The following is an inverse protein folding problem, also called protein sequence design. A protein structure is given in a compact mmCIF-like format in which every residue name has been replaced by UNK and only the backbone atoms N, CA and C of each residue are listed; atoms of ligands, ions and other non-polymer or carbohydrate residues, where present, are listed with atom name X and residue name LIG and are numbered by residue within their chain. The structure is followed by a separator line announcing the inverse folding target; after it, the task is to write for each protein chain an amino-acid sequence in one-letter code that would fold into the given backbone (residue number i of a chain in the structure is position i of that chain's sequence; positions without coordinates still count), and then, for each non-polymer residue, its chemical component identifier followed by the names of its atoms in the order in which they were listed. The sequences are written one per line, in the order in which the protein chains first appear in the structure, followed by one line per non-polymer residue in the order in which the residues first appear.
data_IF_224918146244
#
_entry.id   IF_224918146244
#
_cell.length_a   1.000
_cell.length_b   1.000
_cell.length_c   1.000
_cell.angle_alpha   90.00
_cell.angle_beta   90.00
_cell.angle_gamma   90.00
#
_symmetry.space_group_name_H-M   'P 1'
#
loop_
_entity.id
_entity.type
_entity.pdbx_description
1 polymer ?
#
# COMPACT_ATOMS: atom_id res chain seq x y z
N UNK A 1 -6.39 6.07 23.88
CA UNK A 1 -7.34 5.43 22.92
C UNK A 1 -6.91 3.89 23.23
N UNK A 2 -5.80 3.35 23.16
CA UNK A 2 -4.90 2.27 22.86
C UNK A 2 -4.28 1.55 24.35
N UNK A 3 -4.27 2.70 25.19
CA UNK A 3 -3.50 2.22 26.36
C UNK A 3 -3.97 0.74 27.38
N UNK A 4 -5.21 0.35 27.32
CA UNK A 4 -6.11 -1.08 27.57
C UNK A 4 -6.47 -1.81 26.62
N UNK A 5 -6.06 -2.09 25.70
CA UNK A 5 -6.47 -2.96 24.95
C UNK A 5 -7.06 -4.78 25.58
N UNK A 6 -8.49 -5.03 26.02
CA UNK A 6 -9.04 -6.49 26.38
C UNK A 6 -8.92 -7.26 25.15
N UNK A 7 -8.05 -7.66 24.75
CA UNK A 7 -7.92 -8.61 23.52
C UNK A 7 -9.21 -9.41 23.83
N UNK A 8 -9.07 -10.24 24.94
CA UNK A 8 -10.09 -11.30 25.00
C UNK A 8 -11.29 -11.06 24.99
N UNK A 9 -11.91 -9.81 25.28
CA UNK A 9 -13.08 -9.02 25.87
C UNK A 9 -13.49 -8.65 24.21
N UNK A 10 -12.49 -8.27 23.37
CA UNK A 10 -12.34 -7.86 21.87
C UNK A 10 -13.38 -9.11 20.80
N UNK A 11 -12.60 -10.36 21.18
CA UNK A 11 -12.75 -11.56 20.87
C UNK A 11 -14.54 -12.19 21.02
N UNK A 12 -14.53 -12.13 22.26
CA UNK A 12 -15.42 -12.40 22.59
C UNK A 12 -16.71 -11.65 22.11
N UNK A 13 -16.75 -9.97 22.10
CA UNK A 13 -17.66 -9.20 21.61
C UNK A 13 -17.96 -9.52 19.37
N UNK A 14 -16.68 -10.24 19.07
CA UNK A 14 -16.72 -10.23 17.61
C UNK A 14 -17.38 -11.57 17.32
N UNK A 15 -17.15 -12.82 18.26
CA UNK A 15 -17.86 -13.82 17.96
C UNK A 15 -19.27 -13.66 18.15
N UNK A 16 -19.76 -12.99 19.18
CA UNK A 16 -21.23 -12.84 19.45
C UNK A 16 -22.05 -11.89 17.80
N UNK A 17 -21.56 -11.51 17.19
CA UNK A 17 -21.96 -11.13 15.90
C UNK A 17 -22.31 -12.02 15.17
N UNK A 18 -21.74 -13.60 15.44
CA UNK A 18 -21.96 -14.84 14.48
C UNK A 18 -22.50 -15.69 15.67
N UNK A 19 -24.07 -16.24 15.02
CA UNK A 19 -24.63 -17.53 15.48
C UNK A 19 -23.71 -18.82 15.62
N UNK A 20 -22.67 -18.62 14.42
CA UNK A 20 -21.60 -19.72 15.24
C UNK A 20 -20.09 -19.44 14.26
N UNK A 21 -19.29 -18.17 14.85
CA UNK A 21 -18.43 -18.23 14.31
C UNK A 21 -17.01 -19.62 13.45
N UNK A 22 -17.41 -20.24 14.19
CA UNK A 22 -16.45 -22.00 13.51
C UNK A 22 -17.11 -22.29 12.26
N UNK A 23 -18.06 -22.14 12.11
CA UNK A 23 -19.06 -23.15 10.53
C UNK A 23 -18.95 -21.84 10.13
N UNK A 24 -18.64 -20.64 10.24
CA UNK A 24 -18.75 -19.52 9.07
C UNK A 24 -16.91 -19.03 8.93
N UNK A 25 -16.37 -19.86 9.52
CA UNK A 25 -15.01 -20.08 9.36
C UNK A 25 -14.80 -21.12 7.89
N UNK A 26 -15.15 -22.23 8.39
CA UNK A 26 -15.20 -23.16 7.31
C UNK A 26 -15.78 -22.65 6.57
N UNK A 27 -16.76 -22.50 6.06
CA UNK A 27 -16.95 -21.46 4.83
C UNK A 27 -16.20 -20.41 4.17
N UNK A 28 -15.26 -19.43 4.75
CA UNK A 28 -14.68 -18.85 4.41
C UNK A 28 -13.25 -19.62 4.14
N UNK A 29 -12.68 -20.52 5.10
CA UNK A 29 -11.40 -21.33 4.40
C UNK A 29 -11.49 -21.96 2.85
N UNK A 30 -12.64 -22.66 2.97
CA UNK A 30 -13.20 -23.21 1.69
C UNK A 30 -13.60 -22.40 0.78
N UNK A 31 -13.56 -21.12 0.37
CA UNK A 31 -13.64 -19.73 -0.02
C UNK A 31 -12.29 -19.31 -0.57
N UNK A 32 -11.16 -19.39 0.22
CA UNK A 32 -9.97 -18.67 0.42
C UNK A 32 -9.53 -20.40 -0.76
N UNK A 33 -9.81 -21.09 -0.06
CA UNK A 33 -9.23 -22.04 -0.73
C UNK A 33 -9.36 -22.44 -2.40
N UNK A 34 -10.69 -22.19 -2.98
CA UNK A 34 -10.75 -21.70 -4.32
C UNK A 34 -10.19 -21.19 -4.66
N UNK A 35 -10.17 -19.45 -4.04
CA UNK A 35 -9.16 -18.40 -4.84
C UNK A 35 -7.86 -19.13 -5.04
N UNK A 36 -7.10 -19.69 -3.60
CA UNK A 36 -6.10 -19.95 -3.90
C UNK A 36 -5.70 -20.96 -5.34
N UNK A 37 -6.71 -22.14 -5.25
CA UNK A 37 -6.85 -23.22 -6.51
C UNK A 37 -6.79 -22.16 -7.65
N UNK A 38 -7.19 -20.87 -8.24
CA UNK A 38 -7.40 -20.36 -9.11
C UNK A 38 -6.15 -19.85 -9.12
N UNK A 39 -5.56 -19.28 -8.20
CA UNK A 39 -4.21 -18.44 -8.53
C UNK A 39 -3.16 -19.45 -9.01
N UNK A 40 -2.81 -20.62 -8.36
CA UNK A 40 -2.12 -21.87 -8.33
C UNK A 40 -2.07 -22.56 -10.02
N UNK A 41 -3.50 -22.46 -10.57
CA UNK A 41 -3.77 -22.99 -11.74
C UNK A 41 -3.29 -22.29 -12.81
N UNK A 42 -3.16 -20.48 -12.94
CA UNK A 42 -2.13 -19.59 -13.62
C UNK A 42 -1.40 -20.02 -13.27
N UNK A 43 -0.98 -19.79 -12.33
CA UNK A 43 0.98 -20.47 -12.14
C UNK A 43 1.14 -21.62 -13.16
N UNK A 44 0.58 -22.61 -12.82
CA UNK A 44 0.78 -23.72 -13.48
C UNK A 44 0.81 -23.47 -14.60
N UNK A 45 0.31 -23.02 -15.71
CA UNK A 45 0.26 -22.07 -17.32
C UNK A 45 1.01 -21.39 -17.32
N UNK A 46 1.82 -20.42 -16.63
CA UNK A 46 2.96 -19.14 -16.88
C UNK A 46 2.09 -18.46 -17.10
N UNK A 47 1.16 -17.96 -16.80
CA UNK A 47 0.02 -16.69 -16.81
C UNK A 47 0.33 -15.98 -15.58
N UNK A 48 0.18 -14.46 -15.83
CA UNK A 48 -0.27 -14.04 -14.45
C UNK A 48 -1.73 -13.77 -14.22
N UNK A 49 -2.10 -13.75 -13.30
CA UNK A 49 -3.84 -13.90 -12.36
C UNK A 49 -3.76 -12.29 -12.01
N UNK A 50 -2.90 -11.07 -12.02
CA UNK A 50 -3.00 -10.04 -11.95
C UNK A 50 -3.35 -9.33 -12.97
N UNK A 51 -4.54 -8.33 -13.03
CA UNK A 51 -5.19 -7.83 -14.11
C UNK A 51 -4.13 -6.95 -14.65
N UNK A 52 -4.23 -6.87 -16.08
CA UNK A 52 -3.53 -5.71 -17.12
C UNK A 52 -4.07 -4.14 -17.34
N UNK A 53 -4.07 -3.55 -17.94
CA UNK A 53 -4.50 -2.38 -18.90
C UNK A 53 -3.58 -1.55 -19.18
N UNK A 54 -4.01 -1.02 -20.43
CA UNK A 54 -2.76 0.09 -20.82
C UNK A 54 -3.83 1.41 -20.10
N UNK A 55 -2.81 2.58 -20.22
CA UNK A 55 -3.07 3.40 -19.64
C UNK A 55 -4.12 4.45 -20.90
N UNK A 56 -3.91 3.96 -21.96
CA UNK A 56 -4.76 4.52 -23.45
C UNK A 56 -5.94 3.66 -23.51
N UNK A 57 -6.24 2.75 -22.48
CA UNK A 57 -7.65 2.12 -22.79
C UNK A 57 -9.02 2.22 -21.22
N UNK A 58 -8.02 2.87 -20.22
CA UNK A 58 -8.57 2.86 -19.24
C UNK A 58 -9.77 3.82 -19.36
N UNK A 59 -10.42 4.71 -20.11
CA UNK A 59 -11.20 5.54 -20.21
C UNK A 59 -12.39 4.24 -21.72
N UNK A 60 -12.34 3.55 -21.40
CA UNK A 60 -13.03 2.17 -22.32
C UNK A 60 -13.57 1.93 -21.86
N UNK A 61 -14.97 0.92 -21.75
CA UNK A 61 -15.82 0.01 -21.82
C UNK A 61 -14.69 -1.33 -21.61
N UNK A 62 -14.31 -1.33 -20.30
CA UNK A 62 -13.05 -2.25 -19.66
C UNK A 62 -14.05 -3.65 -18.69
N UNK A 63 -15.44 -3.82 -18.37
CA UNK A 63 -16.43 -4.26 -17.12
C UNK A 63 -15.70 -5.18 -16.99
N UNK A 64 -14.87 -6.52 -18.01
CA UNK A 64 -14.73 -7.29 -17.46
C UNK A 64 -13.27 -7.15 -16.71
N UNK A 65 -12.36 -6.50 -17.19
CA UNK A 65 -11.22 -6.16 -16.18
C UNK A 65 -11.50 -5.04 -15.23
N UNK A 66 -12.56 -4.82 -14.95
CA UNK A 66 -13.14 -3.89 -13.84
C UNK A 66 -13.40 -5.04 -12.59
N UNK A 67 -14.03 -6.09 -13.17
CA UNK A 67 -14.60 -7.32 -12.52
C UNK A 67 -13.17 -8.52 -11.81
N UNK A 68 -12.61 -8.42 -12.72
CA UNK A 68 -11.35 -8.51 -12.41
C UNK A 68 -10.59 -7.93 -11.69
N UNK A 69 -10.55 -6.92 -11.57
CA UNK A 69 -9.74 -5.91 -10.23
C UNK A 69 -10.42 -6.32 -9.31
N UNK A 70 -11.74 -6.25 -9.49
CA UNK A 70 -12.69 -6.19 -7.97
C UNK A 70 -12.34 -7.51 -7.25
N UNK A 71 -12.20 -8.43 -7.73
CA UNK A 71 -11.88 -10.03 -7.31
C UNK A 71 -10.57 -10.20 -7.04
N UNK A 72 -9.49 -9.52 -7.71
CA UNK A 72 -8.01 -9.39 -7.33
C UNK A 72 -8.01 -8.60 -6.42
N UNK A 73 -8.22 -7.36 -6.20
CA UNK A 73 -7.75 -5.87 -5.71
C UNK A 73 -6.30 -5.57 -5.73
N UNK A 74 -5.98 -5.78 -7.35
CA UNK A 74 -4.82 -5.26 -7.84
C UNK A 74 -5.08 -4.80 -9.15
N UNK A 75 -3.57 -4.24 -10.17
CA UNK A 75 -3.74 -3.88 -11.53
C UNK A 75 -2.28 -3.69 -11.50
N UNK A 76 -1.98 -4.06 -12.89
CA UNK A 76 -0.75 -2.98 -13.83
C UNK A 76 -1.76 -2.26 -14.59
N UNK A 77 -1.45 -0.91 -14.32
CA UNK A 77 -2.04 0.42 -15.86
C UNK A 77 -0.29 -0.09 -16.42
N UNK A 78 -0.15 -0.49 -17.69
CA UNK A 78 0.53 -0.46 -18.56
C UNK A 78 1.01 1.26 -19.11
N UNK A 79 2.06 1.49 -19.66
CA UNK A 79 2.78 2.65 -20.36
C UNK A 79 2.20 4.03 -19.66
N UNK A 80 2.15 4.05 -18.73
CA UNK A 80 2.05 5.42 -17.79
C UNK A 80 2.47 6.41 -18.27
N UNK A 81 4.14 6.13 -18.25
CA UNK A 81 5.03 7.39 -18.83
C UNK A 81 5.43 6.61 -19.67
N UNK A 82 6.39 7.48 -20.79
CA UNK A 82 7.45 7.15 -21.49
C UNK A 82 8.50 6.44 -21.18
N UNK A 83 8.65 5.51 -21.13
CA UNK A 83 10.34 4.87 -20.97
C UNK A 83 11.06 6.03 -20.95
N UNK A 84 12.06 6.95 -21.84
CA UNK A 84 12.71 7.73 -22.11
C UNK A 84 12.92 8.96 -20.86
N UNK A 85 11.38 9.42 -20.62
CA UNK A 85 10.69 10.18 -19.72
C UNK A 85 11.10 9.80 -18.48
N UNK A 86 11.18 8.63 -17.92
CA UNK A 86 11.34 7.59 -16.17
C UNK A 86 12.66 7.10 -16.25
N UNK A 87 13.72 6.69 -17.39
CA UNK A 87 14.80 6.81 -17.71
C UNK A 87 15.70 8.24 -17.27
N UNK A 88 15.45 8.82 -17.72
CA UNK A 88 15.63 10.15 -17.14
C UNK A 88 15.82 10.69 -15.52
N UNK A 89 14.60 10.37 -15.42
CA UNK A 89 13.83 10.77 -13.97
C UNK A 89 15.08 9.60 -12.98
N UNK A 90 15.06 8.56 -13.34
CA UNK A 90 16.00 7.46 -12.51
C UNK A 90 17.54 7.85 -12.85
N UNK A 91 17.82 8.41 -13.82
CA UNK A 91 19.14 8.93 -13.71
C UNK A 91 19.17 10.43 -12.83
N UNK A 92 17.93 11.28 -13.09
CA UNK A 92 18.20 12.64 -12.14
C UNK A 92 18.13 11.96 -10.18
N UNK A 93 16.74 10.92 -10.35
CA UNK A 93 17.48 10.24 -8.82
C UNK A 93 18.83 10.14 -8.27
N UNK A 94 19.79 9.10 -8.96
CA UNK A 94 21.16 8.61 -8.81
C UNK A 94 21.23 9.96 -8.52
N UNK A 95 21.50 10.93 -9.61
CA UNK A 95 22.48 12.31 -9.43
C UNK A 95 22.02 12.82 -7.92
N UNK A 96 20.53 12.84 -7.70
CA UNK A 96 20.38 13.47 -6.14
C UNK A 96 20.94 12.44 -4.98
N UNK A 97 20.74 11.37 -5.38
CA UNK A 97 21.58 10.65 -3.92
C UNK A 97 22.62 10.73 -3.63
N UNK A 98 23.77 11.03 -4.50
CA UNK A 98 24.86 10.48 -5.21
C UNK A 98 25.36 12.21 -4.61
N UNK A 99 25.02 13.35 -5.38
CA UNK A 99 25.74 14.79 -4.96
C UNK A 99 25.08 14.73 -3.59
N UNK A 100 24.23 14.91 -3.18
CA UNK A 100 24.01 14.99 -1.72
C UNK A 100 24.33 14.00 -0.74
N UNK A 101 25.25 13.58 -1.19
CA UNK A 101 25.95 11.93 -0.21
C UNK A 101 25.07 11.39 0.87
N UNK A 102 23.74 10.75 0.30
CA UNK A 102 22.92 10.42 0.60
C UNK A 102 23.25 8.88 1.65
N UNK A 103 24.06 8.33 1.26
CA UNK A 103 24.75 6.89 2.26
C UNK A 103 25.62 7.65 3.24
N UNK A 104 26.46 8.68 3.14
CA UNK A 104 26.82 8.98 4.45
C UNK A 104 26.07 9.80 5.80
N UNK A 105 25.02 10.38 4.94
CA UNK A 105 24.22 10.80 6.00
C UNK A 105 23.17 9.92 6.84
N UNK A 106 23.02 8.82 5.87
CA UNK A 106 22.31 7.53 6.59
C UNK A 106 22.87 6.75 7.49
N UNK A 107 23.91 6.39 7.19
CA UNK A 107 24.74 5.81 8.30
C UNK A 107 24.89 6.56 9.77
N UNK A 108 24.95 7.88 9.69
CA UNK A 108 24.89 8.74 10.70
C UNK A 108 23.87 8.87 11.64
N UNK A 109 22.97 8.31 10.74
CA UNK A 109 21.04 8.40 11.26
C UNK A 109 20.55 6.82 11.76
N UNK A 110 21.32 5.93 11.33
CA UNK A 110 20.82 4.36 11.41
C UNK A 110 20.10 4.11 12.66
N UNK A 111 20.51 4.68 13.67
CA UNK A 111 20.02 4.70 14.82
C UNK A 111 18.64 5.13 14.91
N UNK A 112 18.16 6.00 14.22
CA UNK A 112 16.60 6.26 14.49
C UNK A 112 15.93 5.71 13.55
N UNK A 113 15.69 4.61 12.36
CA UNK A 113 15.25 3.84 12.09
C UNK A 113 15.50 2.33 12.16
N UNK A 114 15.77 1.69 13.20
CA UNK A 114 16.34 -0.23 13.66
C UNK A 114 15.21 -0.37 12.66
N UNK A 115 13.89 -0.47 12.56
CA UNK A 115 13.16 -1.15 11.46
C UNK A 115 13.77 -1.69 10.24
N UNK A 116 14.60 -0.79 9.61
CA UNK A 116 15.08 -0.90 8.80
C UNK A 116 16.87 -0.73 8.60
N UNK A 117 17.36 -0.79 9.54
CA UNK A 117 18.60 -0.77 10.02
C UNK A 117 19.38 -2.14 9.95
N UNK A 118 18.74 -3.18 10.01
CA UNK A 118 19.57 -4.71 9.76
C UNK A 118 19.87 -5.31 8.37
N UNK A 119 20.18 -4.11 7.71
CA UNK A 119 21.01 -5.03 6.28
C UNK A 119 21.64 -5.78 6.40
N UNK A 120 22.42 -6.81 5.98
CA UNK A 120 23.54 -7.69 5.58
C UNK A 120 23.96 -6.60 4.29
N UNK A 121 23.95 -5.99 3.69
CA UNK A 121 24.43 -5.28 2.89
C UNK A 121 24.81 -3.72 3.12
N UNK A 122 24.86 -3.31 4.24
CA UNK A 122 25.35 -1.80 4.78
C UNK A 122 24.60 -0.98 3.93
N UNK A 123 24.00 -1.07 2.57
CA UNK A 123 23.46 -0.19 1.86
C UNK A 123 21.88 0.15 2.26
N UNK A 124 20.75 0.55 2.54
CA UNK A 124 19.71 1.02 2.76
C UNK A 124 19.07 0.46 1.06
N UNK A 125 17.54 -0.50 1.09
CA UNK A 125 16.95 -0.50 0.19
C UNK A 125 15.52 0.12 0.03
N UNK A 126 14.94 0.91 1.16
CA UNK A 126 14.13 2.09 1.20
C UNK A 126 14.56 3.21 1.93
N UNK A 127 14.78 4.10 0.63
CA UNK A 127 15.12 5.79 1.11
C UNK A 127 14.20 6.28 1.59
N UNK A 128 15.07 7.55 2.36
CA UNK A 128 14.02 8.05 3.13
C UNK A 128 14.08 9.53 2.18
N UNK A 129 13.88 9.56 1.59
CA UNK A 129 13.80 10.70 0.34
C UNK A 129 12.34 11.24 0.06
N UNK A 130 12.03 12.36 0.13
CA UNK A 130 10.40 12.41 -0.11
C UNK A 130 10.14 13.72 -1.56
N UNK A 131 10.80 14.48 -1.52
CA UNK A 131 10.93 15.76 -2.27
C UNK A 131 11.78 15.87 -3.35
N UNK A 132 12.49 14.43 -4.31
CA UNK A 132 13.18 14.41 -5.39
C UNK A 132 12.38 15.22 -6.40
N UNK A 133 13.12 15.57 -7.74
CA UNK A 133 12.25 16.35 -8.77
C UNK A 133 11.68 14.62 -8.84
N UNK A 134 12.33 13.53 -9.19
CA UNK A 134 11.87 12.42 -9.75
C UNK A 134 10.32 11.76 -9.37
N UNK A 135 10.25 12.08 -7.49
CA UNK A 135 9.35 11.79 -6.79
C UNK A 135 8.10 12.66 -7.43
N UNK A 136 8.53 13.93 -7.06
CA UNK A 136 7.18 15.21 -7.75
C UNK A 136 6.89 14.83 -8.96
N UNK A 137 7.37 14.96 -9.85
CA UNK A 137 7.21 14.93 -11.47
C UNK A 137 6.16 13.63 -11.21
N UNK A 138 7.08 12.21 -10.95
CA UNK A 138 6.03 11.25 -11.16
C UNK A 138 4.28 11.33 -10.05
N UNK A 139 4.51 11.58 -8.74
CA UNK A 139 3.16 12.00 -8.16
C UNK A 139 2.55 12.94 -8.72
N UNK A 140 2.59 13.82 -8.84
CA UNK A 140 1.60 14.66 -9.40
C UNK A 140 1.49 15.26 -11.01
N UNK A 141 2.01 14.52 -12.00
CA UNK A 141 1.68 14.62 -13.45
C UNK A 141 0.37 14.30 -13.71
N UNK A 142 0.02 14.89 -14.53
CA UNK A 142 -1.55 14.78 -15.50
C UNK A 142 -1.53 13.44 -15.52
N UNK A 143 -1.09 12.60 -15.97
CA UNK A 143 -1.10 10.72 -16.81
C UNK A 143 -0.95 10.04 -14.87
N UNK A 144 -0.35 10.46 -13.76
CA UNK A 144 -1.13 10.15 -12.96
C UNK A 144 -2.30 10.53 -12.08
N UNK A 145 -2.46 11.95 -11.90
CA UNK A 145 -3.96 12.22 -11.39
C UNK A 145 -5.26 11.01 -12.34
N UNK A 146 -5.33 11.40 -13.85
CA UNK A 146 -5.68 10.40 -14.62
C UNK A 146 -5.96 9.04 -13.98
N UNK A 147 -4.55 8.41 -13.85
CA UNK A 147 -4.80 6.86 -13.39
C UNK A 147 -5.58 7.12 -11.74
N UNK A 148 -4.95 7.65 -11.07
CA UNK A 148 -5.75 8.12 -9.93
C UNK A 148 -7.13 8.24 -9.70
N UNK A 149 -7.45 9.26 -10.33
CA UNK A 149 -8.87 9.37 -10.90
C UNK A 149 -9.81 8.06 -10.97
N UNK A 150 -9.09 7.69 -11.95
CA UNK A 150 -9.56 6.37 -12.79
C UNK A 150 -10.00 5.01 -11.12
N UNK A 151 -8.29 5.10 -10.90
CA UNK A 151 -8.41 3.74 -9.52
C UNK A 151 -9.92 4.38 -8.55
N UNK A 152 -10.03 5.83 -8.29
CA UNK A 152 -11.03 6.19 -7.01
C UNK A 152 -12.30 6.00 -7.40
N UNK A 153 -12.83 5.80 -9.01
CA UNK A 153 -14.14 5.93 -9.71
C UNK A 153 -14.19 3.87 -9.18
N UNK A 154 -13.48 2.90 -8.90
CA UNK A 154 -13.37 1.86 -8.98
C UNK A 154 -14.00 1.66 -7.60
N UNK A 155 -14.38 2.52 -6.65
CA UNK A 155 -14.82 2.27 -5.36
C UNK A 155 -16.34 2.77 -5.13
N UNK A 156 -17.17 2.35 -4.36
CA UNK A 156 -18.33 2.97 -4.01
C UNK A 156 -18.46 3.81 -2.84
N UNK A 157 -17.88 5.14 -3.53
CA UNK A 157 -17.42 5.87 -2.64
C UNK A 157 -18.81 6.84 -2.00
N UNK A 158 -20.08 6.60 -2.64
CA UNK A 158 -21.39 7.59 -2.40
C UNK A 158 -22.59 6.66 -2.65
N UNK A 159 -23.58 6.84 -2.08
CA UNK A 159 -24.64 6.67 -2.22
C UNK A 159 -25.75 7.41 -2.13
N UNK A 160 -27.15 7.56 -1.64
CA UNK A 160 -28.37 8.35 -1.51
C UNK A 160 -27.59 9.04 0.55
N UNK A 161 -26.88 8.27 1.35
CA UNK A 161 -27.41 8.59 2.55
C UNK A 161 -25.47 8.83 3.06
N UNK A 162 -24.69 8.78 2.13
CA UNK A 162 -23.06 9.19 2.39
C UNK A 162 -22.63 9.50 0.99
N UNK A 163 -21.39 10.30 0.98
CA UNK A 163 -20.37 10.83 0.26
C UNK A 163 -19.13 11.05 1.02
N UNK A 164 -18.26 9.90 1.13
CA UNK A 164 -16.92 9.96 1.29
C UNK A 164 -16.03 10.63 1.31
N UNK A 165 -15.36 10.37 0.08
CA UNK A 165 -15.14 11.40 -1.18
C UNK A 165 -15.34 11.97 -2.40
N UNK A 166 -14.34 12.69 -3.02
CA UNK A 166 -14.42 13.07 -4.37
C UNK A 166 -13.36 12.56 -4.90
N UNK A 167 -13.44 11.82 -5.86
CA UNK A 167 -13.14 11.31 -6.58
C UNK A 167 -11.64 11.73 -7.73
N UNK A 168 -12.81 13.00 -7.96
CA UNK A 168 -11.91 13.61 -9.12
C UNK A 168 -10.81 14.78 -8.50
N UNK A 169 -10.71 15.07 -7.11
CA UNK A 169 -9.73 15.88 -6.33
C UNK A 169 -8.61 14.94 -5.76
N UNK A 170 -7.59 14.85 -6.28
CA UNK A 170 -6.50 13.84 -5.50
C UNK A 170 -5.75 14.41 -4.43
N UNK A 171 -4.98 14.08 -3.16
CA UNK A 171 -4.28 14.88 -2.54
C UNK A 171 -2.95 13.66 -2.38
N UNK A 172 -1.83 14.34 -2.15
CA UNK A 172 -0.28 14.30 -2.17
C UNK A 172 -0.38 13.15 -0.86
N UNK A 173 0.13 11.50 -0.95
CA UNK A 173 1.14 11.34 0.15
C UNK A 173 2.54 10.65 -0.08
N UNK A 174 3.09 11.74 0.43
CA UNK A 174 4.59 11.55 0.06
C UNK A 174 5.72 10.31 0.62
N UNK A 175 5.47 9.70 0.15
CA UNK A 175 5.98 8.20 -0.29
C UNK A 175 7.67 8.17 -0.11
N UNK A 176 8.29 6.76 0.12
CA UNK A 176 10.05 6.84 -0.45
C UNK A 176 10.03 6.42 -1.61
N UNK A 177 11.39 6.36 -1.62
CA UNK A 177 12.16 5.59 -3.05
C UNK A 177 12.52 4.16 -2.35
N UNK A 178 12.13 3.43 -3.26
CA UNK A 178 12.71 2.12 -3.14
C UNK A 178 14.00 1.52 -4.34
N UNK A 179 15.12 1.45 -3.73
CA UNK A 179 16.62 0.56 -4.67
C UNK A 179 16.65 -0.14 -4.18
N UNK A 180 16.69 -1.46 -4.77
CA UNK A 180 17.71 -2.76 -4.50
C UNK A 180 18.48 -2.86 -5.63
N UNK A 181 19.60 -3.68 -4.90
CA UNK A 181 20.82 -3.98 -5.42
C UNK A 181 20.45 -5.70 -6.31
N UNK A 182 21.37 -5.97 -7.27
CA UNK A 182 21.43 -7.43 -7.69
C UNK A 182 21.98 -8.07 -6.44
N UNK A 183 21.72 -9.07 -5.78
CA UNK A 183 22.39 -10.12 -4.79
C UNK A 183 21.66 -9.60 -3.53
N UNK A 184 21.17 -8.46 -3.45
CA UNK A 184 20.31 -8.18 -2.35
C UNK A 184 19.46 -9.28 -1.89
N UNK A 185 19.53 -9.57 -0.51
CA UNK A 185 18.41 -10.17 0.46
C UNK A 185 17.27 -9.54 0.90
N UNK A 186 16.03 -10.15 0.95
CA UNK A 186 14.70 -8.92 1.83
C UNK A 186 15.55 -8.51 2.77
N UNK A 187 14.71 -7.19 3.24
CA UNK A 187 14.59 -6.62 4.36
C UNK A 187 13.98 -7.03 5.73
N UNK A 188 13.44 -8.57 5.26
CA UNK A 188 12.38 -8.78 6.20
C UNK A 188 10.86 -8.34 5.90
N UNK A 189 10.63 -7.70 4.67
CA UNK A 189 9.40 -7.17 4.04
C UNK A 189 8.18 -8.61 4.03
N UNK A 190 8.08 -9.19 4.89
CA UNK A 190 7.11 -10.68 4.93
C UNK A 190 5.86 -9.82 4.88
N UNK A 191 5.00 -11.02 4.30
CA UNK A 191 3.70 -10.71 3.81
C UNK A 191 2.96 -9.70 5.32
N UNK A 192 2.50 -8.69 4.65
CA UNK A 192 1.70 -8.21 5.21
C UNK A 192 0.63 -6.97 4.59
N UNK A 193 -0.32 -6.02 6.10
CA UNK A 193 -1.34 -4.91 4.83
C UNK A 193 -0.20 -3.58 5.91
N UNK A 194 -0.55 -2.50 5.16
CA UNK A 194 -0.02 -1.07 5.81
C UNK A 194 -1.53 -0.49 6.52
N UNK A 195 -1.46 0.06 7.12
CA UNK A 195 -2.31 0.89 7.68
C UNK A 195 -3.40 -0.22 8.73
N UNK A 196 -3.22 -0.13 10.01
CA UNK A 196 -3.91 -0.73 10.97
C UNK A 196 -3.57 -1.88 11.12
N UNK A 197 -3.30 -2.44 12.29
CA UNK A 197 -3.12 -3.96 12.44
C UNK A 197 -4.07 -4.34 13.75
N UNK A 198 -4.01 -3.98 15.04
CA UNK A 198 -4.99 -4.48 15.90
C UNK A 198 -6.35 -3.56 16.02
N UNK A 199 -5.91 -2.32 15.42
CA UNK A 199 -7.08 -1.20 15.42
C UNK A 199 -7.91 -2.13 14.00
N UNK A 200 -7.83 -3.06 13.13
CA UNK A 200 -8.79 -3.82 12.44
C UNK A 200 -9.71 -4.50 13.57
N UNK A 201 -9.22 -4.89 14.65
CA UNK A 201 -10.33 -6.04 15.22
C UNK A 201 -11.10 -4.43 16.46
N UNK A 202 -10.50 -3.65 16.96
CA UNK A 202 -10.46 -2.99 18.04
C UNK A 202 -11.24 -1.42 17.18
N UNK A 203 -11.05 -0.48 17.04
CA UNK A 203 -11.59 0.83 16.28
C UNK A 203 -12.88 0.11 15.96
N UNK A 204 -13.89 1.35 16.45
CA UNK A 204 -15.26 1.12 16.05
C UNK A 204 -15.44 1.60 14.30
N UNK A 205 -14.46 1.76 13.83
CA UNK A 205 -15.27 2.31 12.47
C UNK A 205 -14.60 0.91 11.67
N UNK A 206 -13.08 0.47 11.99
CA UNK A 206 -12.58 -1.02 11.35
C UNK A 206 -14.04 -1.83 11.54
N UNK A 207 -14.65 -1.95 12.55
CA UNK A 207 -15.52 -3.18 13.13
C UNK A 207 -16.85 -2.98 11.62
N UNK A 208 -16.86 -1.47 11.57
CA UNK A 208 -18.18 -1.22 10.85
C UNK A 208 -17.69 -1.59 9.30
N UNK A 209 -16.28 -1.25 8.93
CA UNK A 209 -15.95 -1.41 7.79
C UNK A 209 -16.11 -3.53 7.59
N UNK A 210 -15.48 -3.94 8.84
CA UNK A 210 -15.93 -5.60 8.38
C UNK A 210 -17.32 -6.23 9.25
N UNK A 211 -18.06 -5.28 9.09
CA UNK A 211 -19.05 -6.12 10.15
C UNK A 211 -19.84 -7.00 9.06
N UNK A 212 -19.85 -7.32 8.00
CA UNK A 212 -20.01 -8.77 7.41
C UNK A 212 -19.45 -9.73 7.19
N UNK A 213 -18.16 -9.29 7.28
CA UNK A 213 -16.80 -10.62 7.84
C UNK A 213 -17.38 -11.42 9.36
N UNK A 214 -16.99 -10.61 10.14
CA UNK A 214 -17.65 -10.71 11.39
C UNK A 214 -18.94 -11.26 11.90
N UNK A 215 -20.27 -11.05 10.61
CA UNK A 215 -21.69 -12.19 11.12
C UNK A 215 -21.07 -13.41 9.99
N UNK A 216 -22.26 -13.99 10.24
CA UNK A 216 -22.53 -15.06 9.18
C UNK A 216 -22.76 -14.31 7.46
N UNK A 217 -22.42 -13.40 7.15
CA UNK A 217 -22.53 -12.90 6.08
C UNK A 217 -21.66 -12.17 5.07
N UNK A 218 -20.49 -13.16 5.35
CA UNK A 218 -18.94 -12.49 4.66
C UNK A 218 -19.08 -12.58 2.92
N UNK A 219 -19.84 -12.96 2.64
CA UNK A 219 -20.30 -12.86 1.37
C UNK A 219 -20.60 -11.70 0.70
N UNK A 220 -21.15 -10.80 1.62
CA UNK A 220 -21.70 -9.34 1.05
C UNK A 220 -20.73 -8.66 1.10
N UNK A 221 -19.51 -9.21 2.38
CA UNK A 221 -18.32 -8.07 2.18
C UNK A 221 -17.95 -7.54 1.20
N UNK A 222 -18.33 -6.28 0.36
CA UNK A 222 -17.54 -5.43 -0.55
C UNK A 222 -16.01 -4.85 -0.04
N UNK A 223 -14.97 -4.78 -0.62
CA UNK A 223 -13.82 -4.37 -0.13
C UNK A 223 -14.02 -3.11 -0.79
N UNK A 224 -14.28 -2.57 -1.57
CA UNK A 224 -14.36 -2.12 -2.41
C UNK A 224 -15.38 -0.82 -2.13
N UNK A 225 -16.18 -1.35 -1.06
CA UNK A 225 -17.14 -0.04 -0.61
C UNK A 225 -16.00 1.09 0.62
N UNK A 226 -16.25 2.44 0.25
CA UNK A 226 -15.66 3.22 0.64
C UNK A 226 -15.96 4.09 2.51
N UNK A 227 -17.88 3.81 2.87
CA UNK A 227 -18.10 4.08 3.92
C UNK A 227 -17.36 3.77 5.26
N UNK A 228 -17.29 4.52 6.17
CA UNK A 228 -16.43 4.86 7.22
C UNK A 228 -14.79 4.51 6.95
N UNK A 229 -14.19 3.97 6.13
CA UNK A 229 -12.62 4.12 5.63
C UNK A 229 -12.01 5.37 5.79
N UNK A 230 -12.48 6.81 5.49
CA UNK A 230 -12.28 7.52 5.99
C UNK A 230 -12.14 8.30 7.87
N UNK A 231 -12.80 7.46 7.98
CA UNK A 231 -12.74 7.55 10.08
C UNK A 231 -11.99 6.45 10.40
N UNK A 232 -11.53 5.95 10.29
CA UNK A 232 -10.64 4.90 11.02
C UNK A 232 -9.29 5.50 11.43
N UNK A 233 -9.10 4.77 13.04
CA UNK A 233 -8.27 6.00 13.74
C UNK A 233 -6.68 4.53 13.72
N UNK A 234 -5.86 4.97 13.22
CA UNK A 234 -4.18 3.72 13.31
C UNK A 234 -3.69 4.59 14.46
N UNK A 235 -2.79 3.75 15.05
CA UNK A 235 -2.12 4.22 16.49
C UNK A 235 -0.94 4.98 15.44
N UNK A 236 -0.71 6.25 16.14
CA UNK A 236 0.73 6.54 15.75
C UNK A 236 1.51 5.92 15.81
N UNK A 237 2.60 5.72 14.78
CA UNK A 237 3.72 5.11 14.76
C UNK A 237 4.33 5.36 13.31
N UNK A 238 5.81 5.54 13.01
CA UNK A 238 6.24 5.82 11.41
C UNK A 238 6.07 3.89 10.79
N UNK A 239 5.68 3.01 11.21
CA UNK A 239 5.11 1.82 10.37
C UNK A 239 3.61 1.95 10.25
N UNK A 240 2.87 2.76 10.05
CA UNK A 240 1.19 3.06 10.32
C UNK A 240 1.48 4.28 9.07
N UNK A 241 0.36 3.66 7.85
CA UNK A 241 -0.12 5.33 7.15
C UNK A 241 -1.42 5.45 7.56
N UNK A 242 -1.54 6.89 7.91
CA UNK A 242 -2.76 7.77 8.48
C UNK A 242 -3.48 8.35 7.39
N UNK A 243 -3.29 7.81 6.42
CA UNK A 243 -4.07 8.04 5.05
C UNK A 243 -5.32 7.34 4.72
N UNK A 244 -6.64 7.58 4.24
CA UNK A 244 -7.12 7.16 3.51
C UNK A 244 -7.08 6.85 1.91
N UNK A 245 -6.34 5.22 1.68
CA UNK A 245 -5.49 5.37 0.07
C UNK A 245 -6.91 4.35 -0.50
N UNK A 246 -7.14 4.99 -1.76
CA UNK A 246 -8.33 3.47 -2.40
C UNK A 246 -7.06 2.69 -2.94
N UNK A 247 -6.08 3.18 -2.98
CA UNK A 247 -4.87 1.93 -3.63
C UNK A 247 -3.66 2.22 -3.35
N UNK A 248 -2.94 1.57 -2.38
CA UNK A 248 -1.18 1.43 -2.71
C UNK A 248 -1.02 1.16 -4.05
N UNK A 249 0.37 2.07 -4.34
CA UNK A 249 1.14 1.77 -5.42
C UNK A 249 2.75 2.23 -5.60
N UNK A 250 3.34 2.13 -7.24
CA UNK A 250 4.62 2.17 -7.22
C UNK A 250 4.36 2.28 -8.62
N UNK A 251 5.74 3.05 -9.15
CA UNK A 251 6.02 3.48 -10.48
C UNK A 251 7.45 2.79 -10.54
N UNK A 252 7.32 1.98 -11.60
CA UNK A 252 8.44 1.48 -11.75
C UNK A 252 9.51 2.25 -12.56
N UNK A 253 11.10 2.36 -12.05
CA UNK A 253 11.97 3.30 -12.47
C UNK A 253 12.50 2.91 -13.68
N UNK A 254 13.10 1.30 -13.35
CA UNK A 254 13.75 0.50 -14.17
C UNK A 254 12.68 -1.01 -14.72
N UNK A 255 13.33 -1.82 -15.50
CA UNK A 255 12.93 -3.05 -15.90
C UNK A 255 13.08 -4.06 -14.82
N UNK A 256 11.51 -4.49 -14.56
CA UNK A 256 11.86 -5.48 -13.21
C UNK A 256 10.84 -6.78 -13.07
N UNK A 257 11.47 -7.88 -12.44
CA UNK A 257 10.15 -9.14 -13.17
C UNK A 257 10.23 -9.81 -11.39
N UNK A 258 9.55 -11.10 -11.43
CA UNK A 258 9.67 -12.70 -11.41
C UNK A 258 11.71 -12.37 -11.25
N UNK A 259 11.85 -12.68 -9.76
CA UNK A 259 13.66 -13.15 -9.35
C UNK A 259 14.36 -11.38 -9.05
N UNK A 260 13.53 -10.55 -9.73
CA UNK A 260 14.36 -9.45 -9.48
C UNK A 260 14.02 -8.71 -7.98
N UNK A 261 13.95 -9.25 -7.29
CA UNK A 261 13.79 -8.57 -5.92
C UNK A 261 12.09 -7.95 -5.44
N UNK A 262 11.45 -8.22 -6.60
CA UNK A 262 9.94 -7.40 -7.12
C UNK A 262 8.41 -7.45 -5.80
N UNK A 263 7.60 -6.84 -6.02
CA UNK A 263 6.49 -6.87 -5.02
C UNK A 263 6.01 -8.65 -5.25
N UNK A 264 5.58 -8.89 -3.97
CA UNK A 264 4.57 -9.84 -4.39
C UNK A 264 3.25 -9.73 -3.50
N UNK A 265 2.13 -10.15 -4.46
CA UNK A 265 0.80 -10.42 -4.13
C UNK A 265 0.11 -11.58 -3.62
N UNK A 266 -0.91 -11.43 -2.71
CA UNK A 266 -2.04 -12.46 -2.19
C UNK A 266 -3.28 -11.77 -3.42
N UNK A 267 -3.43 -11.90 -4.87
CA UNK A 267 -4.44 -11.31 -5.38
C UNK A 267 -5.41 -12.04 -5.16
N UNK A 268 -6.38 -11.81 -3.86
CA UNK A 268 -7.25 -11.86 -3.51
C UNK A 268 -8.30 -10.58 -2.53
N UNK A 269 -8.75 -9.63 -3.13
CA UNK A 269 -9.46 -8.74 -2.56
C UNK A 269 -10.35 -9.34 -1.20
N UNK A 270 -10.99 -10.06 -0.95
CA UNK A 270 -11.57 -10.41 0.22
C UNK A 270 -10.63 -11.71 1.42
N UNK A 271 -9.58 -11.02 0.85
CA UNK A 271 -8.27 -12.00 1.96
C UNK A 271 -8.42 -11.73 3.44
N UNK A 272 -8.92 -10.67 3.61
CA UNK A 272 -9.39 -10.25 5.05
C UNK A 272 -10.29 -10.59 5.86
N UNK A 273 -11.48 -11.26 4.92
CA UNK A 273 -12.57 -12.77 5.60
C UNK A 273 -11.79 -13.49 6.03
N UNK A 274 -10.37 -14.01 5.83
CA UNK A 274 -9.33 -15.09 6.33
C UNK A 274 -8.84 -14.47 7.62
N UNK A 275 -8.23 -13.58 7.28
CA UNK A 275 -7.07 -13.09 7.82
C UNK A 275 -8.22 -12.51 9.78
N UNK A 276 -8.89 -11.77 9.26
CA UNK A 276 -9.72 -11.21 10.52
C UNK A 276 -10.37 -12.29 11.14
N UNK A 277 -11.10 -13.22 10.93
CA UNK A 277 -12.27 -14.25 11.27
C UNK A 277 -10.99 -16.11 11.62
N UNK A 278 -10.13 -15.89 11.54
CA UNK A 278 -8.84 -16.37 11.87
C UNK A 278 -8.30 -16.40 13.47
N UNK A 279 -7.85 -14.98 13.69
CA UNK A 279 -8.01 -14.69 14.78
C UNK A 279 -8.93 -15.10 16.14
N UNK A 280 -9.96 -14.66 15.87
CA UNK A 280 -11.00 -15.32 16.20
C UNK A 280 -11.47 -17.27 16.98
N UNK A 281 -10.52 -18.14 15.98
CA UNK A 281 -10.51 -19.16 16.23
C UNK A 281 -9.77 -19.79 17.72
N UNK A 282 -10.59 -21.15 17.87
CA UNK A 282 -10.44 -21.70 19.51
C UNK A 282 -8.61 -21.98 19.66
N UNK A 283 -8.24 -22.29 18.34
CA UNK A 283 -6.61 -22.36 18.86
C UNK A 283 -5.65 -21.39 18.67
N UNK A 284 -6.07 -20.03 18.30
CA UNK A 284 -5.65 -18.76 18.60
C UNK A 284 -5.67 -18.10 20.36
N UNK A 285 -4.85 -17.82 20.64
CA UNK A 285 -4.44 -18.15 22.16
C UNK A 285 -5.61 -16.68 22.41
N UNK A 286 -6.53 -16.42 23.61
CA UNK A 286 -7.36 -15.62 24.04
C UNK A 286 -6.92 -13.93 24.06
N UNK A 287 -5.52 -13.48 24.37
CA UNK A 287 -4.99 -12.70 24.50
C UNK A 287 -4.17 -12.11 23.39
N UNK A 288 -4.12 -12.90 21.89
CA UNK A 288 -3.74 -12.54 20.82
C UNK A 288 -4.67 -12.94 19.43
N UNK A 289 -3.71 -11.79 18.43
CA UNK A 289 -4.57 -11.72 17.26
C UNK A 289 -3.45 -11.98 16.25
N UNK A 290 -3.56 -13.61 16.06
CA UNK A 290 -2.31 -13.94 15.28
C UNK A 290 -1.45 -13.03 15.12
N UNK A 291 -0.52 -12.87 16.12
CA UNK A 291 0.87 -12.23 16.25
C UNK A 291 0.45 -10.40 15.81
N UNK A 292 -0.50 -10.24 15.65
CA UNK A 292 -0.63 -8.53 15.21
C UNK A 292 -0.19 -7.65 16.22
N UNK A 293 0.17 -6.22 16.16
CA UNK A 293 0.76 -5.72 17.15
C UNK A 293 0.13 -4.36 17.05
N UNK A 294 0.45 -3.57 18.06
CA UNK A 294 -0.19 -2.39 17.72
C UNK A 294 1.18 -1.25 17.21
N UNK A 295 0.89 -0.97 16.29
CA UNK A 295 2.00 0.43 16.08
C UNK A 295 3.10 -0.16 14.99
N UNK A 296 2.48 -0.85 14.57
CA UNK A 296 2.73 -2.64 12.93
C UNK A 296 1.74 -2.44 11.71
N UNK A 297 2.43 -2.83 11.01
CA UNK A 297 1.54 -3.45 9.71
C UNK A 297 1.37 -4.89 10.16
N UNK A 298 0.11 -4.76 9.86
CA UNK A 298 -0.99 -6.51 9.95
C UNK A 298 0.08 -7.15 9.71
N UNK A 299 0.66 -8.35 10.28
CA UNK A 299 1.54 -9.38 9.62
C UNK A 299 0.50 -10.63 9.35
N UNK A 300 1.06 -11.32 8.23
CA UNK A 300 0.30 -12.34 7.63
C UNK A 300 1.52 -13.60 7.75
N UNK A 301 1.56 -14.62 8.83
CA UNK A 301 2.44 -15.32 9.10
C UNK A 301 2.22 -17.09 8.75
N UNK A 302 2.98 -17.49 8.98
CA UNK A 302 3.05 -19.21 8.73
C UNK A 302 2.22 -19.98 9.85
N UNK A 303 2.47 -19.34 10.70
CA UNK A 303 1.86 -19.92 12.21
C UNK A 303 0.12 -19.94 12.20
N UNK A 304 -0.55 -19.11 11.52
CA UNK A 304 -1.30 -18.87 11.53
C UNK A 304 -2.48 -18.65 9.96
N UNK A 305 -1.65 -18.55 8.89
CA UNK A 305 -1.97 -17.78 7.82
C UNK A 305 -1.31 -18.46 6.24
N UNK A 306 -1.16 -19.88 6.77
CA UNK A 306 -0.52 -20.85 5.77
C UNK A 306 -1.09 -20.97 4.76
N UNK A 307 -2.38 -21.20 4.58
CA UNK A 307 -3.23 -21.48 3.26
C UNK A 307 -3.06 -19.95 2.49
N UNK A 308 -3.04 -19.00 3.15
CA UNK A 308 -2.77 -17.21 2.46
C UNK A 308 -1.69 -17.50 1.70
N UNK A 309 -0.57 -17.86 2.30
CA UNK A 309 0.67 -17.76 1.97
C UNK A 309 0.94 -18.45 0.31
N UNK A 310 0.16 -19.27 0.43
CA UNK A 310 0.16 -20.70 -0.82
C UNK A 310 -0.11 -19.94 -1.79
N UNK A 311 -0.89 -18.61 -1.74
CA UNK A 311 -1.03 -17.80 -3.31
C UNK A 311 -0.65 -16.39 -3.34
N UNK A 312 0.41 -16.66 -2.68
CA UNK A 312 1.90 -15.17 -3.24
C UNK A 312 2.47 -15.76 -4.36
N UNK A 313 2.09 -14.22 -4.82
CA UNK A 313 2.96 -14.30 -6.34
C UNK A 313 3.24 -13.18 -6.81
N UNK A 314 4.51 -13.42 -7.52
CA UNK A 314 5.68 -11.92 -8.33
C UNK A 314 4.28 -11.63 -9.18
N UNK A 315 4.47 -9.80 -9.27
CA UNK A 315 4.30 -9.08 -10.34
C UNK A 315 4.85 -9.64 -11.59
N UNK A 316 3.94 -9.86 -12.59
CA UNK A 316 4.41 -9.79 -13.57
C UNK A 316 5.93 -9.14 -14.03
N UNK A 317 6.31 -8.97 -15.31
CA UNK A 317 7.87 -8.40 -15.84
C UNK A 317 6.83 -6.92 -16.18
N UNK A 318 7.69 -5.86 -15.08
CA UNK A 318 7.54 -4.25 -15.61
C UNK A 318 8.64 -3.64 -16.34
N UNK A 319 8.17 -2.93 -17.13
CA UNK A 319 8.86 -1.93 -18.00
C UNK A 319 8.87 -0.16 -17.55
N UNK A 320 10.33 0.53 -17.49
CA UNK A 320 9.94 1.82 -17.03
C UNK A 320 8.65 2.40 -17.58
N UNK A 321 8.21 3.09 -16.18
CA UNK A 321 6.66 4.01 -16.73
C UNK A 321 5.62 2.93 -16.42
N UNK A 322 5.93 1.51 -16.17
CA UNK A 322 4.30 1.24 -15.61
C UNK A 322 4.25 1.07 -14.43
N UNK A 323 2.83 0.73 -14.65
CA UNK A 323 2.57 1.42 -12.75
C UNK A 323 2.05 -0.07 -11.96
N UNK A 324 1.84 -0.23 -10.82
CA UNK A 324 1.16 -1.49 -10.31
C UNK A 324 0.32 -0.73 -8.81
N UNK A 325 -0.43 -0.91 -8.61
CA UNK A 325 -1.63 -1.00 -7.51
C UNK A 325 -2.08 -2.24 -7.42
N UNK A 326 -2.40 -1.08 -6.08
CA UNK A 326 -3.07 -3.17 -4.62
C UNK A 326 -3.95 -2.28 -3.52
N UNK A 327 -5.46 -3.06 -3.56
CA UNK A 327 -6.22 -2.31 -2.51
C UNK A 327 -5.48 -2.70 -0.91
N UNK A 328 -5.85 -1.62 -0.06
CA UNK A 328 -5.29 -1.55 1.16
C UNK A 328 -5.16 -2.53 1.83
N UNK A 329 -6.17 -3.71 1.59
CA UNK A 329 -6.48 -4.99 2.41
C UNK A 329 -6.18 -5.85 1.74
N UNK A 330 -5.12 -5.67 0.44
CA UNK A 330 -4.24 -6.88 -0.66
C UNK A 330 -3.06 -7.09 0.52
N UNK A 331 -2.77 -8.58 1.05
CA UNK A 331 -1.72 -8.88 1.93
C UNK A 331 -0.33 -8.60 0.31
N UNK A 332 0.69 -8.11 0.66
CA UNK A 332 1.77 -7.46 -0.14
C UNK A 332 3.27 -7.99 0.47
N UNK A 333 4.20 -8.51 -0.20
CA UNK A 333 5.20 -8.89 -0.01
C UNK A 333 6.50 -8.27 -1.09
N UNK A 334 7.51 -8.77 -0.54
CA UNK A 334 8.83 -8.71 -1.85
C UNK A 334 9.75 -9.82 -1.43
N UNK A 335 9.72 -9.97 -2.99
CA UNK A 335 10.85 -11.72 -2.95
C UNK A 335 11.96 -11.27 -2.24
N UNK A 336 12.19 -12.53 -1.54
CA UNK A 336 13.43 -12.79 -0.52
C UNK A 336 14.43 -12.54 -1.18
N UNK A 337 14.59 -12.29 -2.57
CA UNK A 337 15.99 -12.48 -3.11
C UNK A 337 16.04 -11.25 -4.50
N UNK A 338 17.02 -11.25 -4.78
CA UNK A 338 17.40 -10.14 -5.95
C UNK A 338 18.08 -11.01 -6.77
N UNK A 339 17.72 -11.85 -7.30
CA UNK A 339 18.63 -13.14 -8.21
C UNK A 339 19.29 -12.34 -9.69
N UNK A 340 18.56 -11.09 -10.05
CA UNK A 340 18.37 -10.54 -11.17
C UNK A 340 19.96 -9.82 -11.71
N UNK A 341 19.75 -8.58 -12.56
CA UNK A 341 21.06 -8.09 -12.90
C UNK A 341 21.46 -6.58 -12.77
N UNK A 342 20.02 -6.04 -12.81
CA UNK A 342 19.68 -4.56 -12.75
C UNK A 342 19.28 -4.50 -11.69
N UNK A 343 19.47 -3.10 -10.97
CA UNK A 343 18.70 -2.44 -9.91
C UNK A 343 17.04 -2.59 -10.00
N UNK A 344 16.46 -2.99 -9.04
CA UNK A 344 15.07 -2.44 -9.17
C UNK A 344 14.73 -1.77 -8.31
N UNK A 345 14.10 -0.22 -9.57
CA UNK A 345 14.12 1.00 -8.94
C UNK A 345 12.36 1.21 -9.08
N UNK A 346 11.99 2.07 -7.79
CA UNK A 346 10.36 2.17 -7.95
C UNK A 346 10.40 3.69 -6.85
N UNK A 347 9.24 4.59 -7.42
CA UNK A 347 8.63 5.21 -6.52
C UNK A 347 7.48 5.12 -5.97
N UNK A 348 7.38 4.92 -4.78
CA UNK A 348 6.13 4.68 -4.17
C UNK A 348 5.18 5.76 -4.19
N UNK A 349 3.68 5.54 -5.01
CA UNK A 349 2.80 6.32 -5.17
C UNK A 349 1.15 5.90 -4.24
N UNK A 350 0.67 6.70 -4.26
CA UNK A 350 -0.93 6.53 -3.40
C UNK A 350 -1.71 6.97 -4.07
N UNK A 351 -3.36 6.53 -4.11
CA UNK A 351 -4.09 7.07 -4.38
C UNK A 351 -5.09 7.69 -3.57
N UNK A 352 -4.89 8.40 -2.80
CA UNK A 352 -5.45 9.31 -1.92
C UNK A 352 -6.75 10.47 -2.11
N UNK A 353 -7.88 10.14 -2.13
CA UNK A 353 -8.71 10.83 -2.91
C UNK A 353 -9.10 12.03 -1.96
N UNK A 354 -9.92 13.21 -2.42
CA UNK A 354 -9.94 14.38 -1.40
C UNK A 354 -11.12 13.66 0.09
N UNK A 355 -10.95 13.42 1.37
CA UNK A 355 -11.64 13.74 1.71
C UNK A 355 -11.27 14.46 3.45
N UNK A 356 -12.10 14.68 4.14
CA UNK A 356 -11.21 15.41 5.51
C UNK A 356 -10.27 14.87 5.97
N UNK A 357 -10.04 13.21 5.84
CA UNK A 357 -8.98 12.45 6.92
C UNK A 357 -7.82 12.81 6.48
N UNK A 358 -7.59 12.70 5.00
CA UNK A 358 -6.52 13.04 3.86
C UNK A 358 -6.22 14.79 3.76
N UNK A 359 -6.94 15.84 3.72
CA UNK A 359 -6.63 17.20 3.79
C UNK A 359 -6.32 16.74 5.01
N UNK A 360 -6.59 16.81 5.94
CA UNK A 360 -6.15 17.31 7.54
C UNK A 360 -4.66 16.41 7.67
N UNK A 361 -4.39 15.41 7.36
CA UNK A 361 -2.51 14.99 6.68
C UNK A 361 -2.16 15.56 5.72
N UNK A 362 -2.53 15.69 5.17
CA UNK A 362 -2.07 16.71 3.70
C UNK A 362 -1.31 18.27 4.46
N UNK A 363 -2.29 18.85 4.58
CA UNK A 363 -1.90 19.80 5.53
C UNK A 363 -0.35 20.09 6.07
N UNK A 364 -0.76 18.94 7.67
CA UNK A 364 0.71 18.93 7.89
C UNK A 364 1.61 18.76 6.67
N UNK A 365 1.76 17.15 6.15
CA UNK A 365 2.48 17.05 4.89
C UNK A 365 2.88 18.34 4.29
N UNK A 366 2.49 18.99 3.44
CA UNK A 366 2.55 20.67 3.30
C UNK A 366 3.69 21.27 3.84
N UNK A 367 3.63 21.44 5.34
CA UNK A 367 4.68 22.17 6.04
C UNK A 367 5.98 21.18 6.36
N UNK A 368 5.72 20.14 6.05
CA UNK A 368 7.47 19.07 6.26
C UNK A 368 7.84 19.49 4.41
N UNK A 369 7.30 19.69 3.63
CA UNK A 369 7.51 19.89 1.97
C UNK A 369 8.10 21.07 2.15
N UNK A 370 7.54 22.12 2.45
CA UNK A 370 8.10 23.77 2.59
C UNK A 370 9.72 23.42 3.74
N UNK A 371 9.99 22.50 4.91
CA UNK A 371 10.76 22.95 5.51
C UNK A 371 12.23 22.03 4.85
N UNK A 372 11.91 20.96 3.55
CA UNK A 372 12.66 19.76 3.17
C UNK A 372 12.77 18.53 4.59
N UNK A 373 11.72 18.39 5.28
CA UNK A 373 11.54 17.21 6.22
C UNK A 373 10.47 16.30 6.02
N UNK A 374 11.19 15.29 6.84
CA UNK A 374 10.29 13.68 6.56
C UNK A 374 8.90 14.34 6.82
N UNK A 375 7.88 13.27 6.42
CA UNK A 375 6.54 13.49 5.95
C UNK A 375 6.08 12.92 7.74
N UNK A 376 4.46 13.05 7.69
CA UNK A 376 4.50 12.86 9.38
C UNK A 376 4.66 11.31 9.73
N UNK A 377 4.11 10.31 8.58
CA UNK A 377 4.14 8.98 9.04
C UNK A 377 5.18 8.46 9.01
N UNK A 378 6.42 9.26 9.17
CA UNK A 378 7.96 8.81 8.84
C UNK A 378 8.91 8.94 9.75
N UNK A 379 9.65 8.40 10.06
CA UNK A 379 11.11 8.83 11.15
C UNK A 379 11.54 9.77 10.58
N UNK A 380 11.60 11.17 11.39
CA UNK A 380 12.74 12.44 10.80
C UNK A 380 13.79 12.27 10.96
N UNK A 381 13.83 11.65 10.05
CA UNK A 381 15.17 11.32 9.22
C UNK A 381 15.66 12.78 8.82
N UNK A 382 14.90 13.72 8.17
CA UNK A 382 15.09 14.95 8.09
C UNK A 382 16.26 15.03 6.84
N UNK A 383 16.56 14.54 5.82
CA UNK A 383 17.86 14.30 5.44
C UNK A 383 17.67 16.10 4.29
N UNK A 384 16.20 16.02 3.49
CA UNK A 384 16.40 16.92 2.10
C UNK A 384 16.18 18.20 2.81
N UNK A 385 16.51 18.61 4.29
CA UNK A 385 16.51 20.04 4.63
C UNK A 385 17.41 21.00 3.51
N UNK A 386 18.65 20.52 3.60
CA UNK A 386 19.94 21.00 2.53
C UNK A 386 20.07 20.79 1.33
N UNK A 387 19.23 19.87 0.86
CA UNK A 387 19.58 18.75 -0.25
C UNK A 387 19.23 20.13 -1.43
N UNK A 388 20.41 19.73 -1.98
CA UNK A 388 20.85 20.39 -3.78
C UNK A 388 19.74 19.49 -4.66
N UNK A 389 18.76 20.77 -5.35
CA UNK A 389 17.83 19.76 -6.26
C UNK A 389 16.85 19.55 -5.44
N UNK A 390 16.25 19.69 -4.29
CA UNK A 390 15.32 19.48 -3.77
C UNK A 390 14.31 20.37 -4.31
N UNK A 391 13.05 19.84 -4.39
CA UNK A 391 11.93 20.75 -5.31
C UNK A 391 11.33 21.57 -4.25
N UNK A 392 11.61 23.17 -4.54
CA UNK A 392 10.44 23.88 -3.77
C UNK A 392 9.30 24.21 -4.19
N UNK A 393 8.87 25.58 -3.56
CA UNK A 393 7.08 25.57 -3.99
C UNK A 393 6.96 26.37 -5.00
N UNK A 394 7.85 26.99 -5.46
CA UNK A 394 8.15 27.75 -7.17
C UNK A 394 8.58 26.91 -7.95
N UNK A 395 9.08 26.15 -7.88
CA UNK A 395 9.02 24.38 -8.85
C UNK A 395 8.15 23.68 -9.17
N UNK A 396 6.77 23.72 -8.57
CA UNK A 396 5.50 23.21 -8.25
C UNK A 396 4.61 23.52 -9.46
N UNK A 397 3.82 22.70 -10.04
CA UNK A 397 2.76 23.14 -11.11
C UNK A 397 1.57 23.24 -9.87
N UNK A 398 0.69 23.69 -10.85
CA UNK A 398 -0.89 24.28 -10.12
C UNK A 398 -1.85 22.94 -9.97
N UNK A 399 -1.57 21.72 -10.07
CA UNK A 399 -2.06 20.46 -9.81
C UNK A 399 -1.38 19.94 -8.53
N UNK A 400 0.29 20.14 -8.36
CA UNK A 400 0.80 19.73 -7.75
C UNK A 400 0.43 20.31 -6.24
N UNK A 401 0.47 21.84 -6.47
CA UNK A 401 -0.08 22.42 -5.42
C UNK A 401 -1.57 22.59 -4.92
N UNK A 402 -1.91 21.77 -5.82
CA UNK A 402 -3.72 21.49 -5.49
C UNK A 402 -3.62 20.11 -4.72
N UNK A 403 -2.77 19.71 -5.15
CA UNK A 403 -2.55 17.79 -4.67
C UNK A 403 -2.02 18.15 -3.08
N UNK A 404 -0.47 18.99 -3.06
CA UNK A 404 -0.46 19.55 -1.70
C UNK A 404 -0.86 20.20 -0.48
N UNK A 405 -2.23 20.57 -0.76
CA UNK A 405 -3.08 21.38 -0.25
C UNK A 405 -2.20 22.86 -0.08
N UNK A 406 -1.62 23.49 -0.87
CA UNK A 406 -1.10 24.59 -0.95
C UNK A 406 -1.84 25.71 -1.46
N UNK A 407 -2.62 25.44 -2.90
CA UNK A 407 -3.72 25.79 -3.25
C UNK A 407 -5.24 25.23 -3.28
N UNK A 408 -5.86 25.68 -3.25
CA UNK A 408 -7.49 25.32 -3.16
C UNK A 408 -7.95 24.21 -4.22
N UNK A 409 -8.93 23.38 -4.20
CA UNK A 409 -9.44 22.80 -5.51
C UNK A 409 -10.78 23.68 -5.34
N UNK A 410 -10.70 24.15 -6.87
CA UNK A 410 -12.13 24.90 -6.90
C UNK A 410 -13.21 23.89 -7.25
#
# INVERSE_FOLDING_TARGET
MFENIDIKKVKEELRNHSKNYRENFVKIEKFIEAEIQEILNFKKKNKSIIPEISINEIDQDKTKVIEDIKKRGCVIIRDVFEDKFIENLNLQLENYIDENNYYEDQKKKADLDKYFSDLKSGKPQIFGLYWSKAQIEIRHSEQMAKVKKWLNNLWVYKNVEYEVFDPNKELSYADRVRRREPGDDTLGLSPHCDAGSIERWTDSHYQKIYRDIFSDNFEKYNPFEAKYRDKTIEFESPAVAHVFRTFQGWTALTEQGPNDGTLQLIPIAKAMTYVLTRALQDDVPENELCGSKLGRALSVNKDYHSLLLKGLVSIPKMKPGDTVWWHPDVIHAVEDKHSGKNYSNVVYVGATPYCKKNLDYTIKQSKKFLEGKSPPDFSAEDYEINYKGRVKLEDLSLLAKKQLALEEWS
#
